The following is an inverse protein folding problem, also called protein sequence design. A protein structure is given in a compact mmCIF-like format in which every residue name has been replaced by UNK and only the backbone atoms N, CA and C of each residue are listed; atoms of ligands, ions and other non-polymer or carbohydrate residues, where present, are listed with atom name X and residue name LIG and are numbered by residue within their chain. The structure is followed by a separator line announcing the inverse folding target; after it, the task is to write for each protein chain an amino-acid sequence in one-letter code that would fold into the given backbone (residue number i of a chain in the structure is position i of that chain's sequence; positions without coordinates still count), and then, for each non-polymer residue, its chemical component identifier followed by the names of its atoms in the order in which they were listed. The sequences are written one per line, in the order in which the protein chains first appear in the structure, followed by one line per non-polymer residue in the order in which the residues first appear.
data_IF_392290214128
#
_entry.id   IF_392290214128
#
_cell.length_a   1.000
_cell.length_b   1.000
_cell.length_c   1.000
_cell.angle_alpha   90.00
_cell.angle_beta   90.00
_cell.angle_gamma   90.00
#
_symmetry.space_group_name_H-M   'P 1'
#
loop_
_entity.id
_entity.type
_entity.pdbx_description
1 polymer ?
#
# COMPACT_ATOMS: atom_id res chain seq x y z
N UNK A 1 25.24 8.81 30.35
CA UNK A 1 24.33 7.97 30.93
C UNK A 1 22.76 7.83 30.29
N UNK A 2 22.92 7.36 29.27
CA UNK A 2 21.50 7.08 28.60
C UNK A 2 20.67 6.72 29.38
N UNK A 3 19.73 7.18 29.05
CA UNK A 3 18.63 6.70 29.42
C UNK A 3 17.63 5.28 28.44
N UNK A 4 17.82 4.38 29.24
CA UNK A 4 16.88 3.21 28.73
C UNK A 4 15.50 2.95 28.85
N UNK A 5 15.18 4.13 27.96
CA UNK A 5 13.61 4.26 27.69
C UNK A 5 12.76 3.52 26.99
N UNK A 6 13.42 2.31 26.39
CA UNK A 6 12.81 1.80 24.89
C UNK A 6 13.26 0.63 25.46
N UNK A 7 12.67 -0.02 26.49
CA UNK A 7 13.00 -1.18 27.15
C UNK A 7 11.35 -2.34 27.13
N UNK A 8 10.52 -1.63 27.17
CA UNK A 8 9.29 -1.94 27.11
C UNK A 8 8.13 -1.52 26.21
N UNK A 9 7.68 -2.34 24.97
CA UNK A 9 6.94 -2.80 24.32
C UNK A 9 6.79 -4.61 24.24
N UNK A 10 5.84 -4.60 25.69
CA UNK A 10 5.50 -5.74 26.13
C UNK A 10 4.72 -6.00 26.82
N UNK A 11 3.29 -5.77 27.22
CA UNK A 11 2.54 -6.53 27.81
C UNK A 11 2.31 -7.83 28.87
N UNK A 12 3.47 -7.88 29.36
CA UNK A 12 3.39 -9.12 30.78
C UNK A 12 4.64 -8.77 31.46
N UNK A 13 3.94 -9.42 32.49
CA UNK A 13 5.46 -9.85 33.50
C UNK A 13 6.28 -10.98 32.77
N UNK A 14 7.38 -10.38 32.53
CA UNK A 14 8.02 -11.04 32.06
C UNK A 14 9.13 -12.09 33.33
N UNK A 15 8.84 -13.34 33.42
CA UNK A 15 9.67 -13.68 34.54
C UNK A 15 11.12 -13.84 34.25
N UNK A 16 11.94 -14.62 35.08
CA UNK A 16 13.22 -14.56 34.61
C UNK A 16 14.00 -14.85 33.61
N UNK A 17 14.53 -13.97 33.42
CA UNK A 17 14.94 -13.82 31.84
C UNK A 17 16.58 -14.28 31.84
N UNK A 18 16.89 -14.81 33.01
CA UNK A 18 18.36 -14.88 33.01
C UNK A 18 18.75 -15.95 32.35
N UNK A 19 17.74 -16.95 31.52
CA UNK A 19 18.59 -18.22 30.42
C UNK A 19 17.74 -18.21 28.77
N UNK A 20 17.27 -16.64 29.03
CA UNK A 20 16.86 -16.77 27.22
C UNK A 20 18.01 -16.55 26.69
N UNK A 21 17.92 -16.74 25.20
CA UNK A 21 18.70 -16.76 24.26
C UNK A 21 18.79 -15.25 24.33
N UNK A 22 19.95 -14.63 23.86
CA UNK A 22 20.42 -13.51 24.06
C UNK A 22 19.20 -12.68 22.70
N UNK A 23 18.25 -11.57 22.84
CA UNK A 23 17.57 -11.01 21.84
C UNK A 23 18.43 -10.82 20.50
N UNK A 24 17.89 -10.81 19.11
CA UNK A 24 18.31 -11.05 17.93
C UNK A 24 19.09 -9.83 17.84
N UNK A 25 18.61 -8.98 18.17
CA UNK A 25 18.74 -7.15 18.68
C UNK A 25 17.26 -6.87 17.47
N UNK A 26 17.21 -5.27 17.18
CA UNK A 26 16.58 -4.63 16.43
C UNK A 26 16.64 -4.35 15.19
N UNK A 27 16.56 -3.96 14.13
CA UNK A 27 15.39 -4.59 13.67
C UNK A 27 15.08 -6.28 13.38
N UNK A 28 13.88 -6.75 13.53
CA UNK A 28 13.84 -8.38 13.38
C UNK A 28 13.56 -8.46 11.95
N UNK A 29 14.26 -9.44 11.90
CA UNK A 29 14.64 -9.96 10.48
C UNK A 29 13.07 -10.86 9.80
N UNK A 30 12.27 -11.13 10.68
CA UNK A 30 11.05 -11.78 9.94
C UNK A 30 10.05 -10.74 10.37
N UNK A 31 10.34 -9.50 10.89
CA UNK A 31 9.03 -8.77 10.83
C UNK A 31 8.73 -7.68 10.07
N UNK A 32 7.36 -7.48 9.80
CA UNK A 32 6.99 -6.45 8.84
C UNK A 32 6.21 -5.90 9.47
N UNK A 33 6.44 -4.57 9.75
CA UNK A 33 5.58 -3.26 10.31
C UNK A 33 4.53 -2.77 9.54
N UNK A 34 3.22 -2.84 9.75
CA UNK A 34 2.35 -2.42 8.57
C UNK A 34 1.26 -1.26 9.58
N UNK A 35 1.13 -0.31 8.34
CA UNK A 35 0.14 0.51 8.62
C UNK A 35 -1.24 0.42 7.11
N UNK A 36 -2.43 1.09 7.62
CA UNK A 36 -3.51 1.55 6.61
C UNK A 36 -3.12 2.62 6.17
N UNK A 37 -3.47 2.91 5.08
CA UNK A 37 -4.24 4.22 4.47
C UNK A 37 -5.07 4.27 3.00
N UNK A 38 -6.16 4.31 3.22
CA UNK A 38 -7.42 4.76 2.51
C UNK A 38 -7.55 5.84 1.49
N UNK A 39 -6.44 7.18 1.92
CA UNK A 39 -6.43 8.22 0.86
C UNK A 39 -5.04 8.96 0.71
N UNK A 40 -4.70 9.54 0.17
CA UNK A 40 -3.26 10.37 0.36
C UNK A 40 -3.06 10.63 1.34
N UNK A 41 -4.28 11.58 2.08
CA UNK A 41 -3.82 12.43 3.12
C UNK A 41 -3.58 11.43 4.46
N UNK A 42 -3.86 10.43 4.95
CA UNK A 42 -3.87 9.49 5.58
C UNK A 42 -2.58 8.77 5.46
N UNK A 43 -2.11 8.60 3.83
CA UNK A 43 -0.87 7.64 3.64
C UNK A 43 0.12 8.81 4.10
N UNK A 44 0.34 10.21 3.93
CA UNK A 44 0.75 11.28 4.18
C UNK A 44 1.55 11.68 5.12
N UNK A 45 0.18 11.42 6.27
CA UNK A 45 0.38 11.66 7.56
C UNK A 45 1.21 10.01 8.07
N UNK A 46 0.57 9.07 7.88
CA UNK A 46 0.80 7.81 8.54
C UNK A 46 2.61 7.53 8.06
N UNK A 47 2.89 8.19 6.96
CA UNK A 47 4.45 7.57 5.91
C UNK A 47 5.20 8.31 7.02
N UNK A 48 5.07 9.67 7.11
CA UNK A 48 6.02 10.91 7.92
C UNK A 48 6.54 9.91 9.23
N UNK A 49 5.92 8.96 9.55
CA UNK A 49 6.32 8.44 10.94
C UNK A 49 6.89 7.09 10.63
N UNK A 50 6.03 6.08 9.95
CA UNK A 50 7.03 4.72 9.36
C UNK A 50 8.19 5.06 8.62
N UNK A 51 8.66 5.98 7.90
CA UNK A 51 9.65 6.30 6.72
C UNK A 51 10.50 6.08 7.93
N UNK A 52 10.78 6.97 9.18
CA UNK A 52 12.09 6.55 9.99
C UNK A 52 11.88 4.99 10.69
N UNK A 53 10.83 4.08 10.63
CA UNK A 53 11.17 3.09 10.79
C UNK A 53 11.98 1.92 10.05
N UNK A 54 11.89 2.67 8.55
CA UNK A 54 12.44 2.26 7.18
C UNK A 54 13.43 2.33 7.07
N UNK A 55 13.72 3.75 7.43
CA UNK A 55 15.04 4.06 7.58
C UNK A 55 16.12 3.50 8.20
N UNK A 56 15.24 3.09 9.61
CA UNK A 56 15.78 2.03 10.82
C UNK A 56 16.20 0.40 10.40
N UNK A 57 16.15 0.52 9.42
CA UNK A 57 16.43 -0.84 8.55
C UNK A 57 14.97 -1.58 8.79
N UNK A 58 13.77 -1.16 9.35
CA UNK A 58 12.75 -2.17 9.82
C UNK A 58 11.72 -2.43 8.13
N UNK A 59 11.75 -3.83 8.19
CA UNK A 59 11.13 -3.81 6.68
C UNK A 59 9.41 -3.36 6.96
N UNK A 60 8.68 -2.54 5.79
CA UNK A 60 7.95 -1.99 5.99
C UNK A 60 7.01 -2.02 5.20
N UNK A 61 5.47 -2.17 5.37
CA UNK A 61 3.93 -2.24 4.25
C UNK A 61 3.25 -1.50 4.58
N UNK A 62 2.32 -1.19 3.29
CA UNK A 62 0.85 -0.26 3.44
C UNK A 62 -0.20 -1.46 2.80
N UNK A 63 -1.01 -0.93 4.06
CA UNK A 63 -2.61 -1.58 3.37
C UNK A 63 -3.19 -0.29 3.24
N UNK A 64 -3.12 -0.07 1.63
CA UNK A 64 -4.18 0.62 1.29
C UNK A 64 -5.97 0.18 0.96
N UNK A 65 -6.02 -0.06 1.89
CA UNK A 65 -7.43 -0.58 2.48
C UNK A 65 -8.45 -0.12 3.28
N UNK A 66 -9.76 0.63 2.96
CA UNK A 66 -10.03 0.32 1.47
C UNK A 66 -9.78 1.29 0.94
N UNK A 67 -9.76 1.05 -0.13
CA UNK A 67 -9.13 2.29 -0.94
C UNK A 67 -9.91 3.30 -1.39
N UNK A 68 -10.11 4.32 -1.16
CA UNK A 68 -11.23 5.51 -1.22
C UNK A 68 -10.58 6.98 -2.32
N UNK A 69 -9.05 6.67 -2.85
CA UNK A 69 -8.77 7.89 -3.78
C UNK A 69 -7.92 7.05 -4.55
N UNK A 70 -6.97 7.90 -5.11
CA UNK A 70 -5.91 7.75 -6.09
C UNK A 70 -4.74 8.11 -4.92
N UNK A 71 -3.47 6.92 -4.79
CA UNK A 71 -2.56 7.38 -3.50
C UNK A 71 -1.41 7.27 -4.49
N UNK A 72 -0.62 8.58 -4.39
CA UNK A 72 0.64 8.61 -5.02
C UNK A 72 1.64 8.40 -3.91
N UNK A 73 1.90 6.90 -4.46
CA UNK A 73 3.29 6.68 -3.02
C UNK A 73 4.68 6.25 -3.86
N UNK A 74 5.17 7.24 -4.55
CA UNK A 74 6.58 7.18 -5.41
C UNK A 74 7.78 7.23 -4.32
N UNK A 75 7.31 8.43 -3.31
CA UNK A 75 8.25 8.59 -2.85
C UNK A 75 8.43 7.50 -1.70
N UNK A 76 7.60 6.96 -1.43
CA UNK A 76 7.84 5.63 -0.31
C UNK A 76 8.10 4.41 -0.89
N UNK A 77 8.16 4.28 -2.62
CA UNK A 77 8.67 3.11 -3.03
C UNK A 77 9.66 3.55 -4.05
N UNK A 78 10.22 4.55 -4.07
CA UNK A 78 11.40 4.87 -5.27
C UNK A 78 11.86 6.14 -4.24
N UNK A 79 12.44 6.46 -3.52
CA UNK A 79 12.60 7.77 -2.73
C UNK A 79 13.95 8.83 -4.00
N UNK A 80 14.50 8.56 -5.27
CA UNK A 80 15.29 9.06 -5.70
C UNK A 80 16.75 9.11 -4.98
N UNK A 81 16.98 10.53 -4.96
CA UNK A 81 18.19 10.60 -5.05
C UNK A 81 18.25 10.97 -3.97
N UNK A 82 18.92 10.41 -2.92
CA UNK A 82 19.12 10.97 -1.06
C UNK A 82 20.06 12.54 -1.07
N UNK A 83 19.57 13.17 -0.90
CA UNK A 83 20.33 14.34 -0.53
C UNK A 83 21.09 14.89 0.36
N UNK A 84 21.09 13.52 0.87
CA UNK A 84 22.09 13.88 2.38
C UNK A 84 23.03 12.71 1.94
N UNK A 85 23.58 11.78 0.90
CA UNK A 85 24.30 10.76 0.75
C UNK A 85 24.57 10.70 -0.84
N UNK A 86 23.33 11.28 -1.20
CA UNK A 86 23.85 10.98 -3.00
C UNK A 86 23.47 9.81 -3.53
N UNK A 87 23.29 8.86 -2.91
CA UNK A 87 22.34 7.39 -3.43
C UNK A 87 20.84 7.47 -3.74
N UNK A 88 21.30 7.03 -4.80
CA UNK A 88 19.87 6.50 -5.77
C UNK A 88 19.13 5.55 -5.21
N UNK A 89 17.80 5.53 -4.68
CA UNK A 89 17.15 3.97 -4.20
C UNK A 89 17.52 4.72 -2.58
N UNK A 90 16.93 3.35 -1.90
CA UNK A 90 17.13 3.27 -0.53
C UNK A 90 18.12 3.02 0.39
N UNK A 91 18.60 3.96 1.49
CA UNK A 91 19.73 3.94 2.06
C UNK A 91 18.88 4.36 3.65
N UNK A 92 20.32 4.41 4.16
CA UNK A 92 20.08 5.17 6.04
C UNK A 92 19.26 5.69 6.22
N UNK A 93 19.35 6.79 5.19
CA UNK A 93 18.52 8.20 5.42
C UNK A 93 16.91 7.87 5.24
N UNK A 94 16.76 6.88 3.97
CA UNK A 94 15.44 7.16 3.45
C UNK A 94 15.21 5.71 3.16
N UNK A 95 14.17 5.03 4.14
CA UNK A 95 13.35 3.76 3.93
C UNK A 95 12.25 3.99 2.76
N UNK A 96 12.39 2.47 2.47
CA UNK A 96 10.97 2.00 1.54
C UNK A 96 10.00 1.15 1.96
N UNK A 97 8.67 1.03 1.16
CA UNK A 97 8.18 0.05 1.37
C UNK A 97 8.97 -0.88 0.82
N UNK A 98 8.24 -2.25 1.89
CA UNK A 98 8.32 -3.71 1.00
C UNK A 98 7.45 -4.45 0.22
N UNK A 99 6.41 -3.67 0.49
CA UNK A 99 5.09 -4.61 0.13
C UNK A 99 3.82 -3.09 0.24
N UNK A 100 3.19 -3.15 -1.12
CA UNK A 100 1.73 -2.85 -0.99
C UNK A 100 0.76 -3.56 -1.27
N UNK A 101 -0.48 -3.54 -0.15
CA UNK A 101 -1.46 -4.58 -0.24
C UNK A 101 -2.89 -3.33 -0.76
N UNK A 102 -3.09 -3.26 -2.10
CA UNK A 102 -4.74 -2.54 -2.19
C UNK A 102 -5.98 -3.48 -2.12
N UNK A 103 -7.07 -2.89 -1.79
CA UNK A 103 -8.36 -3.39 -1.96
C UNK A 103 -9.10 -2.44 -1.93
N UNK A 104 -10.65 -2.66 -2.20
CA UNK A 104 -11.55 -2.16 -1.83
C UNK A 104 -12.69 -2.89 -1.11
N UNK A 105 -13.44 -1.97 0.01
CA UNK A 105 -14.34 -2.54 0.64
C UNK A 105 -15.30 -3.06 0.13
N UNK A 106 -15.71 -4.47 1.32
CA UNK A 106 -16.30 -5.29 1.34
C UNK A 106 -17.50 -5.43 2.10
N UNK A 107 -19.06 -5.20 2.04
CA UNK A 107 -19.95 -5.77 2.69
C UNK A 107 -21.42 -5.02 2.62
N UNK A 108 -22.12 -4.58 3.07
CA UNK A 108 -23.23 -3.93 2.80
C UNK A 108 -22.78 -2.34 3.28
N UNK A 109 -23.38 -1.34 2.30
CA UNK A 109 -22.96 -0.30 2.35
C UNK A 109 -21.61 0.35 2.04
N UNK A 110 -20.81 -0.75 1.23
CA UNK A 110 -19.46 -0.61 0.93
C UNK A 110 -19.31 0.24 -0.43
N UNK A 111 -17.99 1.35 -0.11
CA UNK A 111 -18.00 2.71 -1.28
C UNK A 111 -17.31 2.36 -2.21
N UNK A 112 -17.74 3.22 -3.62
CA UNK A 112 -17.32 2.93 -4.54
C UNK A 112 -15.86 3.00 -4.80
N UNK A 113 -14.77 1.69 -5.00
CA UNK A 113 -13.92 2.14 -4.97
C UNK A 113 -13.06 1.97 -6.61
N UNK A 114 -12.43 3.37 -7.68
CA UNK A 114 -12.52 3.12 -9.02
C UNK A 114 -11.12 2.59 -8.90
N UNK A 115 -11.55 1.69 -9.86
CA UNK A 115 -10.36 0.43 -10.51
C UNK A 115 -8.87 1.29 -11.13
N UNK A 116 -9.28 2.24 -11.48
CA UNK A 116 -7.90 2.89 -12.11
C UNK A 116 -7.04 3.85 -10.90
N UNK A 117 -7.77 3.51 -9.58
CA UNK A 117 -6.49 4.02 -8.38
C UNK A 117 -5.89 2.67 -8.54
N UNK A 118 -6.59 1.43 -8.58
CA UNK A 118 -6.02 0.30 -8.33
C UNK A 118 -4.65 0.13 -9.21
N UNK A 119 -4.87 0.32 -10.54
CA UNK A 119 -4.20 0.60 -12.14
C UNK A 119 -2.63 1.21 -11.26
N UNK A 120 -3.16 3.01 -10.81
CA UNK A 120 -1.78 3.78 -10.82
C UNK A 120 -0.74 3.14 -9.91
N UNK A 121 -1.53 2.14 -8.31
CA UNK A 121 -0.66 1.81 -7.28
C UNK A 121 0.02 0.61 -8.06
N UNK A 122 -1.00 -0.31 -8.54
CA UNK A 122 0.02 -1.81 -9.62
C UNK A 122 1.24 -0.92 -10.05
N UNK A 123 1.45 0.08 -10.94
CA UNK A 123 2.01 0.95 -11.75
C UNK A 123 3.49 1.36 -10.92
N UNK A 124 2.95 2.32 -10.39
CA UNK A 124 3.61 2.72 -9.62
C UNK A 124 4.82 1.80 -8.65
N UNK A 125 4.23 0.34 -8.16
CA UNK A 125 4.76 -0.55 -7.32
C UNK A 125 5.80 -1.39 -8.67
N UNK A 126 5.36 -1.65 -10.07
CA UNK A 126 6.06 -2.18 -10.95
C UNK A 126 7.31 -1.64 -11.41
N UNK A 127 7.16 -0.12 -11.57
CA UNK A 127 8.43 0.84 -11.78
C UNK A 127 9.15 0.76 -10.83
N UNK A 128 9.09 0.68 -9.31
CA UNK A 128 9.87 0.70 -8.49
C UNK A 128 10.77 -0.87 -7.95
N UNK A 129 9.73 -2.01 -8.02
CA UNK A 129 10.35 -3.22 -8.01
C UNK A 129 9.62 -3.81 -6.72
N UNK A 130 8.39 -2.72 -5.97
CA UNK A 130 8.43 -3.18 -5.00
C UNK A 130 7.12 -4.64 -5.21
N UNK A 131 6.74 -5.26 -4.62
CA UNK A 131 5.72 -6.16 -4.24
C UNK A 131 4.21 -5.55 -3.92
N UNK A 132 3.02 -6.10 -4.84
CA UNK A 132 1.91 -5.04 -4.66
C UNK A 132 1.11 -6.34 -4.71
N UNK A 133 0.25 -6.35 -3.74
CA UNK A 133 -0.99 -7.44 -3.95
C UNK A 133 -2.32 -6.86 -3.93
N UNK A 134 -2.73 -7.20 -4.92
CA UNK A 134 -4.33 -6.79 -5.22
C UNK A 134 -5.16 -7.66 -4.29
N UNK A 135 -5.74 -7.97 -3.32
CA UNK A 135 -6.61 -8.56 -2.43
C UNK A 135 -7.90 -8.38 -3.10
N UNK A 136 -8.54 -7.36 -3.22
CA UNK A 136 -9.90 -8.15 -3.62
C UNK A 136 -10.57 -6.64 -4.37
N UNK A 137 -11.55 -6.78 -5.34
CA UNK A 137 -12.02 -5.41 -6.04
C UNK A 137 -13.21 -4.75 -4.82
N UNK A 138 -13.72 -5.48 -3.71
CA UNK A 138 -14.86 -4.81 -2.90
C UNK A 138 -16.11 -5.17 -3.79
N UNK A 139 -16.92 -4.79 -2.56
CA UNK A 139 -18.34 -4.79 -3.17
C UNK A 139 -18.75 -3.82 -4.27
N UNK A 140 -18.25 -2.96 -4.89
CA UNK A 140 -18.90 -1.35 -5.68
C UNK A 140 -17.61 -1.11 -6.57
N UNK A 141 -17.08 -2.75 -6.92
CA UNK A 141 -16.05 -1.34 -7.95
C UNK A 141 -16.50 -0.62 -9.47
N UNK A 142 -15.87 0.74 -9.73
CA UNK A 142 -16.21 1.30 -10.79
C UNK A 142 -15.06 1.68 -11.43
N UNK A 143 -15.40 1.86 -12.78
CA UNK A 143 -14.32 2.71 -13.52
C UNK A 143 -14.73 4.16 -14.14
N UNK A 144 -14.39 4.98 -13.93
CA UNK A 144 -14.23 6.16 -14.12
C UNK A 144 -13.79 6.17 -15.62
N UNK A 145 -14.29 6.41 -16.75
CA UNK A 145 -14.53 7.11 -18.05
C UNK A 145 -13.42 8.37 -17.76
N UNK A 146 -11.87 8.19 -17.94
CA UNK A 146 -11.74 9.84 -17.86
C UNK A 146 -11.26 10.30 -19.45
N UNK A 147 -11.00 11.57 -19.37
CA UNK A 147 -10.83 12.38 -20.23
C UNK A 147 -9.84 11.63 -21.81
N UNK A 148 -8.93 10.64 -21.62
CA UNK A 148 -8.88 9.63 -22.90
C UNK A 148 -9.74 9.12 -23.21
N UNK A 149 -10.59 8.36 -22.98
CA UNK A 149 -12.08 7.61 -23.19
C UNK A 149 -13.24 8.64 -24.08
N UNK A 150 -12.60 10.41 -23.62
CA UNK A 150 -13.72 11.06 -24.14
C UNK A 150 -13.99 11.48 -26.16
N UNK A 151 -12.42 11.18 -26.52
CA UNK A 151 -12.28 11.39 -27.97
C UNK A 151 -13.38 10.68 -28.65
N UNK A 152 -13.75 9.38 -28.25
CA UNK A 152 -14.61 8.81 -28.68
C UNK A 152 -16.12 9.56 -28.18
N UNK A 153 -16.21 9.78 -27.06
CA UNK A 153 -17.38 10.28 -26.53
C UNK A 153 -18.32 11.51 -27.41
N UNK A 154 -17.11 12.58 -27.13
CA UNK A 154 -17.70 13.79 -27.76
C UNK A 154 -18.48 13.39 -29.03
N UNK A 155 -18.83 12.49 -29.68
CA UNK A 155 -19.60 12.00 -30.33
C UNK A 155 -21.45 12.27 -30.13
N UNK A 156 -21.19 11.76 -29.23
CA UNK A 156 -22.62 11.82 -28.24
C UNK A 156 -22.59 13.39 -27.06
N UNK A 157 -23.06 14.48 -28.01
CA UNK A 157 -23.54 15.84 -27.04
C UNK A 157 -24.10 15.61 -25.99
N UNK A 158 -24.05 15.96 -24.64
CA UNK A 158 -24.97 15.77 -23.60
C UNK A 158 -24.85 14.98 -22.71
N UNK A 159 -23.64 14.10 -22.73
CA UNK A 159 -23.29 13.24 -21.34
C UNK A 159 -22.14 13.63 -20.61
N UNK A 160 -22.47 13.52 -19.46
CA UNK A 160 -21.85 14.50 -18.59
C UNK A 160 -19.52 13.36 -18.71
N UNK A 161 -18.99 14.01 -18.43
CA UNK A 161 -17.95 13.43 -18.92
C UNK A 161 -17.34 12.80 -17.27
N UNK A 162 -17.97 12.95 -16.65
CA UNK A 162 -17.53 11.73 -15.32
C UNK A 162 -18.66 10.75 -14.72
N UNK A 163 -18.29 9.83 -15.71
CA UNK A 163 -19.47 8.87 -15.62
C UNK A 163 -18.77 7.72 -14.53
N UNK A 164 -19.52 7.33 -13.14
CA UNK A 164 -18.83 6.14 -12.88
C UNK A 164 -19.46 5.10 -13.40
N UNK A 165 -18.67 3.72 -13.81
CA UNK A 165 -19.38 2.57 -14.41
C UNK A 165 -19.01 1.83 -13.68
N UNK A 166 -20.59 0.86 -13.21
CA UNK A 166 -20.02 -0.10 -12.34
C UNK A 166 -19.37 -1.42 -12.78
N UNK A 167 -18.65 -2.14 -12.58
CA UNK A 167 -18.03 -3.05 -12.83
C UNK A 167 -19.12 -4.06 -12.38
N UNK A 168 -19.63 -4.79 -13.05
CA UNK A 168 -20.33 -6.15 -12.48
C UNK A 168 -19.61 -7.38 -12.22
N UNK A 169 -19.25 -8.15 -11.21
CA UNK A 169 -18.54 -8.56 -10.48
C UNK A 169 -19.56 -9.81 -9.71
N UNK A 170 -19.84 -11.36 -9.83
CA UNK A 170 -20.57 -12.08 -9.54
C UNK A 170 -20.21 -12.42 -7.91
N UNK A 171 -19.22 -12.41 -7.39
CA UNK A 171 -18.78 -12.36 -6.13
C UNK A 171 -18.62 -11.31 -5.46
N UNK A 172 -19.79 -11.15 -4.66
CA UNK A 172 -19.99 -10.08 -4.12
C UNK A 172 -19.07 -9.46 -2.82
N UNK A 173 -18.07 -9.66 -3.05
CA UNK A 173 -16.82 -9.08 -2.03
C UNK A 173 -15.55 -8.65 -3.41
N UNK A 174 -15.91 -9.02 -4.58
CA UNK A 174 -15.29 -9.01 -5.70
C UNK A 174 -13.53 -9.35 -5.46
N UNK A 175 -13.70 -10.44 -4.88
CA UNK A 175 -12.34 -11.59 -4.55
C UNK A 175 -12.15 -12.42 -5.42
N UNK A 176 -12.76 -12.86 -6.28
CA UNK A 176 -12.70 -14.00 -7.25
C UNK A 176 -11.43 -12.86 -8.57
N UNK A 177 -10.69 -13.29 -8.28
CA UNK A 177 -9.82 -12.71 -9.76
C UNK A 177 -10.02 -13.24 -11.02
N UNK A 178 -10.35 -14.36 -11.29
CA UNK A 178 -10.90 -14.91 -12.46
C UNK A 178 -11.98 -14.05 -13.46
N UNK A 179 -12.68 -12.99 -12.06
CA UNK A 179 -14.16 -12.20 -12.64
C UNK A 179 -13.14 -10.65 -13.10
N UNK A 180 -11.85 -10.35 -12.63
CA UNK A 180 -11.09 -8.90 -12.87
C UNK A 180 -10.48 -8.53 -13.98
N UNK A 181 -10.25 -7.15 -14.02
CA UNK A 181 -9.09 -7.31 -15.45
C UNK A 181 -7.83 -8.00 -15.38
N UNK A 182 -7.20 -8.45 -16.62
CA UNK A 182 -6.28 -9.19 -16.13
C UNK A 182 -4.51 -8.65 -15.88
N UNK A 183 -4.90 -7.03 -16.16
CA UNK A 183 -3.77 -6.18 -15.58
C UNK A 183 -3.59 -6.21 -13.86
N UNK A 184 -4.81 -6.63 -13.54
CA UNK A 184 -5.05 -6.12 -11.90
C UNK A 184 -4.70 -7.23 -11.17
N UNK A 185 -4.64 -8.66 -11.90
CA UNK A 185 -4.27 -10.02 -11.17
C UNK A 185 -2.91 -10.19 -10.31
N UNK A 186 -3.01 -9.33 -9.71
CA UNK A 186 -1.42 -9.15 -9.15
C UNK A 186 -1.81 -9.40 -7.69
N UNK A 187 -0.55 -10.75 -7.48
CA UNK A 187 -0.18 -10.84 -5.99
C UNK A 187 1.00 -11.28 -6.06
N UNK A 188 1.78 -10.52 -5.21
CA UNK A 188 3.60 -10.69 -5.24
C UNK A 188 3.46 -10.66 -3.67
N UNK A 189 4.54 -11.13 -3.09
CA UNK A 189 4.88 -11.02 -1.37
C UNK A 189 6.41 -10.32 -1.84
N UNK A 190 7.09 -9.53 -0.81
CA UNK A 190 7.88 -9.54 -0.78
C UNK A 190 9.04 -10.87 -1.02
N UNK A 191 10.14 -10.22 -1.48
CA UNK A 191 10.91 -11.71 -1.30
C UNK A 191 11.59 -12.31 0.04
N UNK A 192 11.77 -13.43 0.48
CA UNK A 192 12.08 -13.38 1.78
C UNK A 192 13.73 -13.56 1.83
N UNK A 193 14.04 -12.78 2.70
CA UNK A 193 15.41 -12.05 3.07
C UNK A 193 16.21 -12.86 3.95
#
# INVERSE_FOLDING_TARGET
RGSDRYKYFGCGQIGDISNRRPWPGFPLPNMLLGFSAENQQYFDERWSHMRRLAAAGWKVWVSAEPLLSDIDMREALWPGICEHCGHSGPCEHRGVLQQVVVGGESGHGARPMNIDWVRSIVGQCADAGVACFVKQMGAKPVRHMGINGALELQRFAGTPIDREYPLKLRNKKGSDMSEWPEDLRVRQFPEAG
#
